data_IF_411411951600
#
_entry.id   IF_411411951600
#
_cell.length_a   1.000
_cell.length_b   1.000
_cell.length_c   1.000
_cell.angle_alpha   90.00
_cell.angle_beta   90.00
_cell.angle_gamma   90.00
#
_symmetry.space_group_name_H-M   'P 1'
#
loop_
_entity.id
_entity.type
_entity.pdbx_description
1 polymer ?
#
# COMPACT_ATOMS: atom_id res chain seq x y z
N UNK A 1 -12.58 -44.70 -21.75
CA UNK A 1 -12.78 -43.52 -20.87
C UNK A 1 -11.57 -43.00 -19.90
N UNK A 2 -11.79 -41.29 -20.07
CA UNK A 2 -10.56 -40.85 -19.85
C UNK A 2 -10.93 -40.04 -18.63
N UNK A 3 -10.36 -40.37 -17.13
CA UNK A 3 -10.55 -39.35 -16.28
C UNK A 3 -9.77 -38.34 -16.40
N UNK A 4 -10.55 -36.67 -16.49
CA UNK A 4 -9.87 -35.73 -16.01
C UNK A 4 -9.26 -35.32 -15.37
N UNK A 5 -8.20 -35.87 -14.92
CA UNK A 5 -7.23 -34.83 -14.44
C UNK A 5 -7.72 -33.63 -13.26
N UNK A 6 -7.72 -33.18 -12.32
CA UNK A 6 -8.34 -32.11 -11.77
C UNK A 6 -7.20 -30.85 -12.01
N UNK A 7 -8.14 -30.15 -12.41
CA UNK A 7 -7.64 -28.50 -13.09
C UNK A 7 -6.37 -27.97 -11.74
N UNK A 8 -6.49 -28.38 -10.45
CA UNK A 8 -5.54 -28.45 -9.73
C UNK A 8 -3.34 -28.74 -10.15
N UNK A 9 -3.36 -29.66 -11.14
CA UNK A 9 -2.45 -29.90 -11.41
C UNK A 9 -1.60 -29.34 -12.41
N UNK A 10 -1.97 -28.45 -12.53
CA UNK A 10 -1.61 -27.66 -14.74
C UNK A 10 -1.50 -26.00 -14.13
N UNK A 11 -0.70 -26.00 -13.04
CA UNK A 11 -0.32 -24.33 -12.34
C UNK A 11 0.88 -24.55 -11.63
N UNK A 12 1.73 -25.35 -11.75
CA UNK A 12 3.22 -25.71 -11.18
C UNK A 12 4.24 -24.80 -11.93
N UNK A 13 4.82 -23.31 -12.42
CA UNK A 13 5.68 -23.22 -11.43
C UNK A 13 6.30 -21.13 -11.72
N UNK A 14 4.96 -21.15 -12.44
CA UNK A 14 4.82 -19.67 -12.53
C UNK A 14 3.76 -18.00 -12.02
N UNK A 15 2.81 -18.56 -11.55
CA UNK A 15 1.53 -17.96 -10.77
C UNK A 15 1.64 -17.66 -9.56
N UNK A 16 2.95 -18.28 -8.62
CA UNK A 16 3.34 -17.56 -6.89
C UNK A 16 3.48 -16.61 -6.97
N UNK A 17 4.56 -16.03 -8.49
CA UNK A 17 5.08 -14.52 -8.16
C UNK A 17 4.23 -13.46 -8.13
N UNK A 18 2.86 -13.73 -9.72
CA UNK A 18 2.07 -13.15 -9.43
C UNK A 18 0.99 -12.36 -8.76
N UNK A 19 0.84 -13.98 -8.07
CA UNK A 19 -0.63 -13.86 -7.34
C UNK A 19 0.03 -13.40 -5.82
N UNK A 20 1.32 -13.27 -5.32
CA UNK A 20 2.01 -12.23 -4.14
C UNK A 20 2.17 -11.02 -4.71
N UNK A 21 2.29 -10.65 -6.02
CA UNK A 21 2.25 -9.31 -6.63
C UNK A 21 0.78 -8.63 -6.53
N UNK A 22 -0.26 -9.41 -7.04
CA UNK A 22 -1.57 -9.24 -6.99
C UNK A 22 -1.84 -8.95 -5.90
N UNK A 23 -1.73 -9.65 -4.63
CA UNK A 23 -2.40 -9.25 -3.21
C UNK A 23 -1.52 -8.51 -2.48
N UNK A 24 -0.60 -8.30 -2.89
CA UNK A 24 0.25 -7.29 -2.27
C UNK A 24 -0.13 -5.58 -2.82
N UNK A 25 -0.19 -5.94 -4.22
CA UNK A 25 -0.78 -4.15 -4.96
C UNK A 25 -2.30 -4.27 -4.40
N UNK A 26 -3.22 -5.32 -4.37
CA UNK A 26 -4.24 -5.28 -3.54
C UNK A 26 -4.69 -4.01 -2.24
N UNK A 27 -3.33 -4.89 -1.43
CA UNK A 27 -3.48 -4.62 0.06
C UNK A 27 -3.15 -3.12 0.05
N UNK A 28 -2.17 -2.46 -0.85
CA UNK A 28 -1.85 -1.16 -1.01
C UNK A 28 -2.70 -0.29 -0.99
N UNK A 29 -3.56 -0.61 -2.31
CA UNK A 29 -4.71 0.40 -2.87
C UNK A 29 -6.09 0.66 -1.49
N UNK A 30 -6.18 -0.95 -1.02
CA UNK A 30 -6.81 -1.08 0.14
C UNK A 30 -6.69 0.25 1.24
N UNK A 31 -5.55 0.21 1.39
CA UNK A 31 -5.00 1.14 2.25
C UNK A 31 -5.01 2.46 2.15
N UNK A 32 -4.39 2.57 1.36
CA UNK A 32 -4.44 4.40 0.26
C UNK A 32 -6.20 4.62 0.32
N UNK A 33 -7.19 3.74 -0.10
CA UNK A 33 -8.53 4.23 -0.09
C UNK A 33 -9.29 4.48 1.21
N UNK A 34 -8.76 3.34 2.11
CA UNK A 34 -9.01 3.41 3.57
C UNK A 34 -8.54 5.07 4.05
N UNK A 35 -7.37 5.22 3.96
CA UNK A 35 -6.95 6.51 4.52
C UNK A 35 -7.77 7.63 3.54
N UNK A 36 -7.60 7.53 2.51
CA UNK A 36 -8.37 8.92 2.07
C UNK A 36 -10.10 8.93 2.63
N UNK A 37 -10.63 7.72 3.00
CA UNK A 37 -12.08 8.18 3.18
C UNK A 37 -11.83 8.64 4.53
N UNK A 38 -11.14 8.55 5.65
CA UNK A 38 -10.88 8.53 7.03
C UNK A 38 -10.55 10.20 6.99
N UNK A 39 -9.47 10.34 6.35
CA UNK A 39 -8.79 11.86 6.38
C UNK A 39 -10.05 12.36 5.65
N UNK A 40 -10.73 12.21 4.79
CA UNK A 40 -11.86 12.98 4.18
C UNK A 40 -12.74 13.19 5.14
N UNK A 41 -13.25 12.43 5.37
CA UNK A 41 -14.08 12.69 7.04
C UNK A 41 -13.86 13.12 7.68
N UNK A 42 -12.53 13.54 8.55
CA UNK A 42 -12.08 14.49 9.42
C UNK A 42 -11.48 15.80 8.68
N UNK A 43 -12.24 16.07 7.12
CA UNK A 43 -12.24 17.71 6.89
C UNK A 43 -10.71 17.72 6.32
N UNK A 44 -10.14 16.89 5.76
CA UNK A 44 -9.17 16.99 4.93
C UNK A 44 -9.47 17.64 3.36
N UNK A 45 -8.38 18.31 2.72
CA UNK A 45 -8.54 17.76 1.27
C UNK A 45 -7.52 17.06 0.19
N UNK A 46 -7.94 16.11 -0.99
CA UNK A 46 -7.19 14.86 -1.10
C UNK A 46 -6.47 15.68 -2.13
N UNK A 47 -5.50 15.32 -2.37
CA UNK A 47 -4.90 15.69 -3.48
C UNK A 47 -4.06 14.24 -4.24
N UNK A 48 -3.96 13.69 -5.13
CA UNK A 48 -3.66 12.51 -6.11
C UNK A 48 -3.42 12.75 -6.81
N UNK A 49 -1.91 12.63 -6.85
CA UNK A 49 -0.90 12.24 -7.80
C UNK A 49 -1.54 11.86 -9.28
N UNK A 50 -1.79 12.22 -10.47
CA UNK A 50 -2.20 11.79 -11.89
C UNK A 50 -0.99 11.53 -12.57
N UNK A 51 -0.20 12.04 -12.79
CA UNK A 51 0.45 11.93 -13.93
C UNK A 51 2.00 11.89 -13.30
N UNK A 52 2.09 11.39 -12.33
CA UNK A 52 3.45 10.97 -11.59
C UNK A 52 3.71 9.30 -11.10
N UNK A 53 4.39 8.22 -11.33
CA UNK A 53 4.73 7.07 -11.37
C UNK A 53 5.87 7.08 -9.83
N UNK A 54 5.86 5.90 -9.49
CA UNK A 54 6.65 5.88 -8.11
C UNK A 54 7.24 7.40 -6.91
N UNK A 55 6.60 7.76 -6.68
CA UNK A 55 6.50 8.88 -5.61
C UNK A 55 6.70 8.14 -4.30
N UNK A 56 7.51 8.24 -3.40
CA UNK A 56 7.89 7.82 -2.35
C UNK A 56 6.57 8.43 -1.06
N UNK A 57 5.45 9.17 -1.65
CA UNK A 57 4.36 8.89 -1.31
C UNK A 57 2.84 8.64 -2.07
N UNK A 58 1.68 8.03 -1.36
CA UNK A 58 0.42 7.71 -2.66
C UNK A 58 -0.49 9.11 -2.77
N UNK A 59 -0.11 9.94 -1.72
CA UNK A 59 -1.47 10.94 -1.77
C UNK A 59 -0.96 12.04 -1.13
N UNK A 60 -1.15 13.78 -1.15
CA UNK A 60 -1.19 14.89 -0.10
C UNK A 60 -2.66 15.23 0.19
N UNK A 61 -2.27 15.54 1.74
CA UNK A 61 -3.39 16.29 2.15
C UNK A 61 -3.39 17.47 2.48
N UNK A 62 -4.45 18.51 2.38
CA UNK A 62 -4.24 19.84 2.47
C UNK A 62 -5.13 20.15 4.15
N UNK A 63 -5.10 21.14 4.79
CA UNK A 63 -5.99 21.62 6.01
C UNK A 63 -5.63 22.29 6.43
N UNK A 64 -5.79 23.52 6.89
CA UNK A 64 -5.46 24.91 7.73
C UNK A 64 -4.03 25.48 7.01
N UNK A 65 -4.17 25.30 5.79
CA UNK A 65 -2.91 26.30 5.22
C UNK A 65 -1.27 25.07 5.09
N UNK A 66 -2.01 24.24 5.60
CA UNK A 66 -0.80 23.16 4.97
C UNK A 66 -1.12 21.76 4.92
N UNK A 67 0.43 21.63 3.69
CA UNK A 67 0.34 20.52 3.12
C UNK A 67 0.59 19.09 4.06
N UNK A 68 0.64 17.82 3.56
CA UNK A 68 1.06 16.84 4.44
C UNK A 68 1.43 15.91 2.73
N UNK A 69 2.58 15.21 2.95
CA UNK A 69 2.32 13.96 2.16
C UNK A 69 2.32 12.90 2.65
N UNK A 70 1.40 11.85 2.35
CA UNK A 70 1.10 10.43 3.41
C UNK A 70 1.25 9.05 2.43
N UNK A 71 2.19 8.81 2.78
CA UNK A 71 2.12 7.17 2.45
C UNK A 71 1.53 5.95 3.77
N UNK A 72 0.16 5.76 2.84
CA UNK A 72 -0.43 4.19 3.32
C UNK A 72 0.35 2.95 3.41
N UNK A 73 -0.24 2.11 4.42
CA UNK A 73 0.78 1.23 4.64
C UNK A 73 -0.60 0.08 5.34
N UNK A 74 -0.57 -1.21 4.70
CA UNK A 74 -1.83 -2.23 4.93
C UNK A 74 -0.88 -2.69 6.52
N UNK A 75 -1.64 -2.83 7.38
CA UNK A 75 -1.20 -3.77 8.50
C UNK A 75 -1.73 -4.94 9.06
N UNK A 76 -1.47 -5.99 7.97
CA UNK A 76 -2.20 -7.27 8.37
C UNK A 76 -1.64 -7.57 9.54
N UNK A 77 -0.55 -8.02 10.48
CA UNK A 77 -0.14 -8.82 11.72
C UNK A 77 0.67 -7.68 12.67
N UNK A 78 -0.04 -6.37 12.72
CA UNK A 78 -0.29 -5.29 13.37
C UNK A 78 1.64 -5.05 13.26
N UNK A 79 2.35 -5.50 12.62
CA UNK A 79 3.74 -5.32 12.10
C UNK A 79 3.62 -3.85 10.86
N UNK A 80 4.37 -2.87 11.22
CA UNK A 80 4.36 -1.45 10.41
C UNK A 80 5.96 -1.92 9.80
N UNK A 81 5.80 -1.83 8.61
CA UNK A 81 7.63 -1.58 8.18
C UNK A 81 7.69 -0.60 7.48
N UNK A 82 9.26 0.09 8.24
CA UNK A 82 9.61 1.42 7.68
C UNK A 82 10.28 1.02 6.85
N UNK A 83 9.75 0.34 5.43
CA UNK A 83 10.51 0.17 4.18
C UNK A 83 9.61 0.06 2.86
N UNK A 84 10.06 0.08 1.86
CA UNK A 84 9.27 -0.13 0.72
C UNK A 84 9.96 -1.62 0.32
N UNK A 85 9.54 -2.60 0.32
CA UNK A 85 9.42 -3.83 -0.47
C UNK A 85 8.86 -3.72 -1.96
N UNK A 86 9.11 -3.56 -3.11
CA UNK A 86 8.77 -4.00 -4.35
C UNK A 86 9.32 -5.52 -4.79
N UNK A 87 8.39 -6.19 -5.33
CA UNK A 87 9.14 -6.91 -6.13
C UNK A 87 8.51 -6.98 -7.91
N UNK A 88 10.10 -7.26 -8.70
CA UNK A 88 9.60 -6.80 -10.04
C UNK A 88 10.34 -7.95 -10.64
N UNK A 89 10.38 -8.20 -11.95
CA UNK A 89 11.05 -9.18 -12.97
C UNK A 89 12.59 -9.69 -13.23
N UNK A 90 12.97 -8.75 -11.84
CA UNK A 90 14.25 -8.67 -11.65
C UNK A 90 14.72 -8.85 -10.05
N UNK A 91 14.02 -9.21 -9.51
CA UNK A 91 14.14 -9.97 -7.93
C UNK A 91 13.15 -8.61 -6.98
N UNK A 92 13.88 -8.68 -5.97
CA UNK A 92 13.23 -8.01 -4.43
C UNK A 92 13.89 -6.99 -4.26
N UNK A 93 13.32 -5.61 -4.50
CA UNK A 93 13.78 -4.83 -4.53
C UNK A 93 13.48 -3.89 -3.31
N UNK A 94 14.34 -3.38 -2.25
CA UNK A 94 14.10 -2.88 -0.99
C UNK A 94 14.82 -1.03 -0.81
N UNK A 95 13.93 -0.28 -0.73
CA UNK A 95 14.21 1.12 -0.52
C UNK A 95 13.99 1.83 0.86
N UNK A 96 15.07 2.05 1.67
CA UNK A 96 14.33 2.81 2.97
C UNK A 96 14.31 4.23 2.47
N UNK A 97 13.15 4.46 3.29
CA UNK A 97 12.53 5.76 3.22
C UNK A 97 13.93 6.74 3.91
N UNK A 98 13.87 7.98 3.40
CA UNK A 98 14.56 8.98 3.97
C UNK A 98 13.31 9.76 4.13
N UNK A 99 14.00 10.96 5.51
CA UNK A 99 13.29 11.73 6.35
C UNK A 99 12.48 12.59 5.33
N UNK A 100 12.85 12.92 4.68
CA UNK A 100 12.02 14.07 3.60
C UNK A 100 11.24 13.50 2.60
N UNK A 101 11.00 12.07 2.26
CA UNK A 101 10.11 11.69 1.53
C UNK A 101 8.71 11.85 1.72
N UNK A 102 7.98 11.82 2.16
CA UNK A 102 6.74 11.96 3.02
C UNK A 102 6.63 12.65 5.06
N UNK A 103 5.29 13.37 5.58
CA UNK A 103 5.33 13.72 6.16
C UNK A 103 4.92 12.76 7.28
N UNK A 104 3.76 11.81 6.96
CA UNK A 104 3.20 10.64 8.18
C UNK A 104 2.58 9.87 7.17
N UNK A 105 2.96 8.51 8.76
CA UNK A 105 2.13 7.40 7.57
C UNK A 105 0.84 7.34 7.73
N UNK A 106 -0.11 6.81 7.21
CA UNK A 106 -1.61 5.90 7.20
C UNK A 106 -1.36 5.06 7.24
N UNK A 107 -1.44 4.01 8.22
CA UNK A 107 -1.56 2.47 8.91
C UNK A 107 -2.95 2.41 9.01
N UNK A 108 -3.40 1.43 7.75
CA UNK A 108 -4.23 0.35 8.24
C UNK A 108 -4.38 -0.59 8.90
N UNK A 109 -5.19 -0.57 10.01
CA UNK A 109 -5.52 -1.86 10.65
C UNK A 109 -6.86 -2.69 10.09
N UNK A 110 -6.39 -3.78 9.36
CA UNK A 110 -7.65 -4.39 8.83
C UNK A 110 -8.42 -4.82 9.86
N UNK A 111 -8.16 -5.62 11.39
CA UNK A 111 -8.66 -6.63 12.22
C UNK A 111 -9.36 -5.40 12.94
N UNK A 112 -9.35 -4.22 12.74
CA UNK A 112 -10.43 -2.97 13.20
C UNK A 112 -11.28 -1.99 12.69
N UNK A 113 -10.50 -2.44 11.53
CA UNK A 113 -11.36 -1.35 10.16
C UNK A 113 -10.82 -0.07 10.62
N UNK A 114 -9.29 0.62 11.01
CA UNK A 114 -9.11 1.54 11.76
C UNK A 114 -7.63 2.76 10.81
N UNK A 115 -7.86 3.59 10.70
CA UNK A 115 -6.50 4.22 10.30
C UNK A 115 -6.11 5.49 11.25
N UNK A 116 -5.11 4.92 11.37
CA UNK A 116 -3.94 5.49 12.47
C UNK A 116 -2.91 6.40 11.65
N UNK A 117 -2.44 7.51 11.96
CA UNK A 117 -1.81 8.66 11.28
C UNK A 117 -0.76 8.76 12.10
N UNK A 118 0.85 8.30 11.84
CA UNK A 118 1.48 8.10 12.66
C UNK A 118 2.75 9.29 12.15
N UNK A 119 3.56 10.56 12.43
CA UNK A 119 4.40 11.11 12.00
C UNK A 119 5.91 10.75 11.79
N UNK A 120 6.71 10.97 11.02
CA UNK A 120 7.94 10.04 10.82
C UNK A 120 9.24 11.39 11.80
N UNK A 121 8.90 12.19 12.49
CA UNK A 121 9.76 13.10 12.89
C UNK A 121 9.70 13.12 14.63
#
# INVERSE_FOLDING_TARGET
>A
MNPQAPLSDMMITSVEGSLLLHHTKNKGDIAATRAIADLTLKGYLILTPLVCEHLPFDFVVYKDDKFYKIQAKYAGDNRVVNKTIWVDKNGTHQKKYKVNDFDFYAVYLPDIDKVSCLSIN
#
